data_IF_927314978638
#
_entry.id   IF_927314978638
#
_cell.length_a   1.000
_cell.length_b   1.000
_cell.length_c   1.000
_cell.angle_alpha   90.00
_cell.angle_beta   90.00
_cell.angle_gamma   90.00
#
_symmetry.space_group_name_H-M   'P 1'
#
loop_
_entity.id
_entity.type
_entity.pdbx_description
1 polymer ?
#
# COMPACT_ATOMS: atom_id res chain seq x y z
N UNK A 1 -12.35 16.68 1.44
CA UNK A 1 -12.49 18.26 1.15
C UNK A 1 -13.42 18.71 0.00
N UNK A 2 -13.67 20.06 0.08
CA UNK A 2 -14.90 20.90 -0.97
C UNK A 2 -14.24 20.28 -2.39
N UNK A 3 -14.99 19.48 -2.74
CA UNK A 3 -15.44 19.39 -4.29
C UNK A 3 -15.61 20.99 -4.93
N UNK A 4 -14.36 21.66 -5.10
CA UNK A 4 -14.75 22.66 -5.79
C UNK A 4 -14.37 22.66 -7.19
N UNK A 5 -15.44 22.72 -8.35
CA UNK A 5 -15.79 23.45 -9.03
C UNK A 5 -14.86 24.62 -8.87
N UNK A 6 -13.33 24.61 -9.91
CA UNK A 6 -13.10 25.54 -10.71
C UNK A 6 -13.81 25.08 -11.83
N UNK A 7 -14.78 25.48 -11.74
CA UNK A 7 -15.31 25.75 -12.79
C UNK A 7 -15.19 26.80 -13.58
N UNK A 8 -14.17 27.14 -13.99
CA UNK A 8 -13.61 28.37 -14.74
C UNK A 8 -14.51 29.52 -15.32
N UNK A 9 -14.63 30.15 -15.09
CA UNK A 9 -15.61 31.40 -15.56
C UNK A 9 -14.99 32.22 -16.72
N UNK A 10 -14.47 31.50 -17.75
CA UNK A 10 -13.83 32.02 -18.98
C UNK A 10 -14.73 32.10 -20.47
N UNK A 11 -15.83 31.85 -20.30
CA UNK A 11 -16.39 32.09 -21.01
C UNK A 11 -17.13 33.10 -21.81
N UNK A 12 -16.40 34.72 -21.06
CA UNK A 12 -17.13 35.61 -21.12
C UNK A 12 -15.44 36.67 -21.57
N UNK A 13 -14.98 36.37 -21.85
CA UNK A 13 -13.53 37.22 -22.10
C UNK A 13 -13.02 37.41 -23.34
N UNK A 14 -14.02 36.20 -24.67
CA UNK A 14 -14.21 36.54 -26.17
C UNK A 14 -14.04 37.44 -27.18
N UNK A 15 -14.21 39.05 -26.48
CA UNK A 15 -14.66 39.91 -27.05
C UNK A 15 -12.93 41.09 -26.97
N UNK A 16 -11.67 40.43 -26.16
CA UNK A 16 -11.08 41.74 -26.18
C UNK A 16 -9.25 40.38 -26.06
N UNK A 17 -9.27 39.57 -26.13
CA UNK A 17 -8.58 38.77 -26.10
C UNK A 17 -7.90 38.65 -27.20
N UNK A 18 -6.47 38.95 -27.33
CA UNK A 18 -5.19 38.17 -28.24
C UNK A 18 -5.30 36.77 -28.60
N UNK A 19 -5.38 35.99 -29.58
CA UNK A 19 -5.41 34.59 -30.09
C UNK A 19 -4.42 34.28 -29.54
N UNK A 20 -3.08 34.46 -29.19
CA UNK A 20 -2.11 34.12 -28.87
C UNK A 20 -2.40 33.76 -27.44
N UNK A 21 -2.93 34.58 -26.69
CA UNK A 21 -3.04 34.41 -24.96
C UNK A 21 -4.35 33.46 -25.23
N UNK A 22 -5.40 33.49 -25.66
CA UNK A 22 -6.55 32.35 -25.64
C UNK A 22 -6.19 31.07 -26.09
N UNK A 23 -4.72 30.94 -26.88
CA UNK A 23 -4.56 29.74 -27.07
C UNK A 23 -3.45 29.27 -26.01
N UNK A 24 -2.58 29.63 -25.44
CA UNK A 24 -1.98 29.64 -24.28
C UNK A 24 -2.58 29.32 -22.95
N UNK A 25 -4.28 29.91 -22.83
CA UNK A 25 -4.49 29.37 -21.73
C UNK A 25 -5.79 27.81 -22.12
N UNK A 26 -5.38 27.78 -23.37
CA UNK A 26 -6.26 26.34 -23.63
C UNK A 26 -4.89 25.22 -23.39
N UNK A 27 -4.11 25.60 -23.72
CA UNK A 27 -2.93 24.24 -23.89
C UNK A 27 -2.96 24.70 -22.22
N UNK A 28 -2.64 25.15 -21.37
CA UNK A 28 -2.27 25.50 -19.88
C UNK A 28 -3.90 24.34 -19.34
N UNK A 29 -5.09 24.89 -19.69
CA UNK A 29 -6.54 23.93 -18.89
C UNK A 29 -6.21 22.23 -19.74
N UNK A 30 -5.40 22.31 -20.69
CA UNK A 30 -5.31 20.87 -21.31
C UNK A 30 -4.40 20.24 -20.08
N UNK A 31 -3.37 20.92 -19.83
CA UNK A 31 -1.85 20.43 -19.23
C UNK A 31 -2.89 20.27 -17.38
N UNK A 32 -3.44 21.34 -17.28
CA UNK A 32 -4.23 21.00 -16.06
C UNK A 32 -4.85 19.67 -15.86
N UNK A 33 -6.11 19.29 -16.45
CA UNK A 33 -6.74 18.45 -16.89
C UNK A 33 -6.36 16.95 -16.95
N UNK A 34 -4.92 16.80 -17.36
CA UNK A 34 -3.98 15.87 -17.40
C UNK A 34 -3.70 15.49 -16.23
N UNK A 35 -3.05 16.54 -15.61
CA UNK A 35 -2.65 16.35 -14.45
C UNK A 35 -3.48 15.85 -12.94
N UNK A 36 -4.88 16.56 -13.08
CA UNK A 36 -5.66 16.36 -12.08
C UNK A 36 -5.59 14.05 -12.17
N UNK A 37 -5.56 14.26 -13.80
CA UNK A 37 -6.05 12.83 -13.70
C UNK A 37 -4.96 11.72 -13.86
N UNK A 38 -3.94 12.14 -13.71
CA UNK A 38 -2.50 11.31 -13.90
C UNK A 38 -2.32 11.18 -11.94
N UNK A 39 -2.87 12.43 -10.83
CA UNK A 39 -3.22 12.64 -9.34
C UNK A 39 -4.03 11.72 -9.24
N UNK A 40 -5.33 11.41 -9.75
CA UNK A 40 -6.36 10.19 -9.61
C UNK A 40 -5.53 8.80 -9.73
N UNK A 41 -5.15 8.64 -10.76
CA UNK A 41 -4.24 7.37 -11.51
C UNK A 41 -3.30 6.77 -10.25
N UNK A 42 -2.98 7.73 -9.71
CA UNK A 42 -1.54 7.44 -8.55
C UNK A 42 -2.15 6.86 -7.51
N UNK A 43 -3.29 7.72 -7.33
CA UNK A 43 -4.12 7.48 -6.02
C UNK A 43 -4.89 6.03 -5.52
N UNK A 44 -5.33 5.82 -6.55
CA UNK A 44 -5.72 4.56 -6.92
C UNK A 44 -4.58 3.42 -7.27
N UNK A 45 -3.83 3.54 -7.48
CA UNK A 45 -2.57 2.64 -7.86
C UNK A 45 -2.13 2.11 -5.87
N UNK A 46 -2.16 3.83 -5.14
CA UNK A 46 -1.70 3.53 -3.99
C UNK A 46 -2.60 2.94 -3.19
N UNK A 47 -3.83 3.36 -3.58
CA UNK A 47 -5.15 2.18 -2.64
C UNK A 47 -4.92 0.82 -2.98
N UNK A 48 -4.76 0.67 -3.99
CA UNK A 48 -4.96 -0.67 -4.59
C UNK A 48 -3.83 -1.60 -3.79
N UNK A 49 -2.57 -1.61 -3.92
CA UNK A 49 -1.19 -1.76 -2.63
C UNK A 49 -1.34 -1.55 -1.32
N UNK A 50 -1.90 -0.36 -1.15
CA UNK A 50 -2.70 -0.70 0.55
C UNK A 50 -3.34 -1.94 0.54
N UNK A 51 -4.39 -1.79 0.02
CA UNK A 51 -5.84 -2.94 0.41
C UNK A 51 -5.39 -4.37 -0.06
N UNK A 52 -3.83 -4.60 -0.94
CA UNK A 52 -3.26 -5.81 -1.24
C UNK A 52 -2.66 -6.17 0.08
N UNK A 53 -1.51 -5.07 0.49
CA UNK A 53 -0.83 -5.39 2.17
C UNK A 53 -1.94 -5.57 3.66
N UNK A 54 -3.08 -5.21 3.03
CA UNK A 54 -3.85 -5.05 4.49
C UNK A 54 -4.30 -6.81 4.43
N UNK A 55 -4.74 -6.98 3.16
CA UNK A 55 -4.89 -8.56 2.52
C UNK A 55 -4.00 -9.68 2.91
N UNK A 56 -2.77 -9.33 2.42
CA UNK A 56 -1.99 -10.52 2.80
C UNK A 56 -0.95 -10.28 4.38
N UNK A 57 -1.24 -9.09 4.90
CA UNK A 57 -1.15 -9.44 6.20
C UNK A 57 -2.17 -10.09 7.27
N UNK A 58 -3.47 -10.15 6.91
CA UNK A 58 -4.66 -11.36 7.53
C UNK A 58 -3.68 -12.77 7.45
N UNK A 59 -3.81 -12.92 6.04
CA UNK A 59 -2.87 -14.46 5.69
C UNK A 59 -1.81 -14.56 6.44
N UNK A 60 -0.70 -13.91 6.73
CA UNK A 60 0.50 -13.97 7.36
C UNK A 60 0.58 -13.83 8.92
N UNK A 61 -0.38 -13.23 9.48
CA UNK A 61 -0.97 -13.44 10.79
C UNK A 61 -1.36 -14.75 11.08
N UNK A 62 -2.33 -15.05 10.37
CA UNK A 62 -2.76 -16.89 10.34
C UNK A 62 -1.30 -17.87 9.97
N UNK A 63 -0.22 -17.45 9.59
CA UNK A 63 0.44 -18.59 9.36
C UNK A 63 1.72 -18.39 10.46
N UNK A 64 1.44 -17.05 10.80
CA UNK A 64 2.38 -16.47 11.78
C UNK A 64 2.00 -17.28 13.67
N UNK A 65 0.70 -17.47 13.27
CA UNK A 65 0.06 -18.43 15.12
C UNK A 65 0.27 -19.41 14.50
N UNK A 66 -0.07 -20.06 13.18
CA UNK A 66 0.51 -21.28 13.45
C UNK A 66 1.94 -21.97 13.53
N UNK A 67 3.05 -21.45 13.01
CA UNK A 67 4.30 -21.48 13.04
C UNK A 67 4.75 -21.13 14.96
N UNK A 68 3.98 -20.06 15.67
CA UNK A 68 4.55 -20.15 16.95
C UNK A 68 3.81 -21.11 17.62
N UNK A 69 2.61 -21.51 17.62
CA UNK A 69 1.78 -22.74 18.19
C UNK A 69 2.98 -23.36 18.06
N UNK A 70 3.45 -24.16 17.09
CA UNK A 70 4.28 -25.38 16.68
C UNK A 70 5.82 -25.08 17.30
N UNK A 71 6.25 -23.57 17.41
CA UNK A 71 7.60 -23.32 17.90
C UNK A 71 7.22 -23.36 19.76
N UNK A 72 5.95 -22.98 20.41
CA UNK A 72 5.54 -23.10 21.98
C UNK A 72 5.49 -24.70 21.85
N UNK A 73 5.30 -25.73 20.96
CA UNK A 73 4.91 -27.28 21.22
C UNK A 73 6.31 -27.80 21.39
N UNK A 74 7.63 -27.53 20.66
CA UNK A 74 8.46 -27.83 20.17
C UNK A 74 9.55 -29.00 21.14
N UNK A 75 9.37 -27.70 22.49
CA UNK A 75 10.55 -28.43 23.41
C UNK A 75 10.01 -29.52 23.93
N UNK A 76 8.60 -29.87 24.38
CA UNK A 76 8.20 -30.74 24.97
C UNK A 76 7.89 -31.56 23.93
N UNK A 77 8.06 -31.99 22.66
CA UNK A 77 7.87 -33.10 21.64
C UNK A 77 9.35 -33.20 21.27
N UNK A 78 10.44 -32.44 21.42
CA UNK A 78 11.78 -32.44 21.51
C UNK A 78 12.22 -33.93 22.05
N UNK A 79 11.43 -33.98 23.28
CA UNK A 79 11.58 -34.92 24.67
C UNK A 79 11.39 -36.20 24.02
N UNK A 80 10.53 -36.63 23.42
CA UNK A 80 10.29 -37.85 22.62
C UNK A 80 10.26 -38.17 21.09
N UNK A 81 11.44 -37.47 20.56
CA UNK A 81 11.79 -37.95 19.14
C UNK A 81 13.10 -38.80 19.25
N UNK A 82 13.00 -39.78 18.42
CA UNK A 82 14.06 -40.11 18.24
C UNK A 82 15.19 -39.59 17.44
N UNK A 83 14.63 -38.67 16.11
CA UNK A 83 15.85 -37.81 15.51
C UNK A 83 15.89 -36.33 15.79
N UNK A 84 16.84 -36.22 17.88
CA UNK A 84 16.41 -35.06 18.09
C UNK A 84 16.78 -34.32 16.62
N UNK A 85 18.35 -34.54 16.06
CA UNK A 85 19.21 -32.96 15.68
C UNK A 85 18.70 -32.62 14.29
N UNK A 86 17.42 -33.44 13.59
CA UNK A 86 17.17 -33.39 12.30
C UNK A 86 15.61 -32.72 13.42
N UNK A 87 15.04 -32.78 14.07
CA UNK A 87 14.15 -32.21 14.75
C UNK A 87 14.36 -30.65 15.11
N UNK A 88 15.57 -30.47 15.77
CA UNK A 88 16.37 -29.30 16.35
C UNK A 88 16.30 -28.77 14.77
N UNK A 89 16.70 -28.59 13.75
CA UNK A 89 16.80 -28.39 12.70
C UNK A 89 15.63 -27.90 12.18
N UNK A 90 14.85 -28.88 11.75
CA UNK A 90 13.25 -28.33 11.40
C UNK A 90 12.70 -27.19 12.59
N UNK A 91 12.90 -26.82 13.76
CA UNK A 91 12.74 -25.36 14.85
C UNK A 91 13.44 -24.22 14.36
N UNK A 92 14.76 -25.01 13.82
CA UNK A 92 15.14 -23.30 13.32
C UNK A 92 14.62 -23.05 12.45
N UNK A 93 14.52 -23.51 11.55
CA UNK A 93 14.13 -23.54 9.95
C UNK A 93 12.30 -22.36 10.45
N UNK A 94 11.55 -23.29 11.30
CA UNK A 94 10.40 -22.78 11.93
C UNK A 94 10.56 -21.19 12.17
N UNK A 95 11.96 -21.03 13.00
CA UNK A 95 11.98 -19.78 13.82
C UNK A 95 12.43 -18.58 12.49
N UNK A 96 13.26 -19.55 11.37
CA UNK A 96 13.57 -18.59 10.67
C UNK A 96 12.95 -17.77 9.37
N UNK A 97 11.59 -18.64 9.52
CA UNK A 97 10.06 -18.08 8.34
C UNK A 97 9.45 -17.41 9.20
N UNK A 98 9.36 -17.26 10.81
CA UNK A 98 8.52 -16.84 11.22
C UNK A 98 9.15 -14.92 11.76
N UNK A 99 10.44 -15.17 11.95
CA UNK A 99 11.34 -14.00 11.54
C UNK A 99 10.99 -13.23 9.72
N UNK A 100 11.09 -13.84 8.99
CA UNK A 100 10.70 -13.45 7.80
C UNK A 100 9.00 -12.49 7.68
N UNK A 101 8.15 -13.68 8.41
CA UNK A 101 6.85 -13.34 8.19
C UNK A 101 6.53 -11.54 9.32
N UNK A 102 7.18 -11.69 10.31
CA UNK A 102 6.97 -10.62 10.91
C UNK A 102 7.84 -9.34 9.98
N UNK A 103 9.06 -9.90 9.56
CA UNK A 103 9.30 -8.51 8.40
C UNK A 103 8.71 -7.84 7.55
N UNK A 104 7.69 -8.83 7.25
CA UNK A 104 6.98 -8.56 5.83
C UNK A 104 5.72 -8.31 5.91
N UNK A 105 5.11 -8.52 7.74
CA UNK A 105 3.90 -7.62 7.85
C UNK A 105 4.14 -6.62 8.72
N UNK A 106 5.51 -5.99 8.81
CA UNK A 106 5.66 -4.61 9.52
C UNK A 106 5.84 -4.11 7.82
N UNK A 107 6.96 -4.40 6.97
CA UNK A 107 6.59 -4.03 5.55
C UNK A 107 5.28 -3.23 5.01
N UNK A 108 4.11 -3.89 4.93
CA UNK A 108 2.99 -4.31 4.46
C UNK A 108 2.14 -2.62 5.17
N UNK A 109 2.03 -3.11 6.90
CA UNK A 109 1.87 -1.83 7.54
C UNK A 109 2.92 -0.69 7.63
N UNK A 110 3.63 -0.44 7.03
CA UNK A 110 4.01 0.67 6.51
C UNK A 110 3.88 1.06 5.07
N UNK A 111 3.34 0.21 3.90
CA UNK A 111 2.23 0.48 2.88
C UNK A 111 0.79 0.94 3.15
N UNK A 112 0.08 0.17 4.17
CA UNK A 112 -0.99 0.64 4.65
C UNK A 112 -1.06 2.24 5.39
N UNK A 113 -0.15 2.29 6.51
CA UNK A 113 0.26 3.48 7.10
C UNK A 113 0.22 4.86 6.02
N UNK A 114 1.27 4.99 4.86
CA UNK A 114 1.51 5.55 4.43
C UNK A 114 0.58 5.89 3.27
N UNK A 115 -0.29 4.94 2.85
CA UNK A 115 -1.57 5.16 2.10
C UNK A 115 -2.71 5.92 3.06
N UNK A 116 -2.98 5.94 4.30
CA UNK A 116 -3.75 6.24 5.07
C UNK A 116 -3.43 7.75 5.47
N UNK A 117 -2.12 8.21 4.99
CA UNK A 117 -1.65 9.44 5.25
C UNK A 117 -1.65 10.12 4.33
N UNK A 118 -1.99 9.36 2.75
CA UNK A 118 -2.83 10.14 1.59
C UNK A 118 -3.63 10.69 1.65
N UNK A 119 -4.64 9.73 2.10
CA UNK A 119 -5.95 9.79 1.94
C UNK A 119 -6.50 11.05 3.15
N UNK A 120 -5.59 11.51 4.44
CA UNK A 120 -6.21 12.41 4.98
C UNK A 120 -5.88 13.48 4.25
N UNK A 121 -4.82 13.87 3.72
CA UNK A 121 -4.56 15.39 2.85
C UNK A 121 -5.09 15.49 1.79
N UNK A 122 -6.36 14.47 1.02
CA UNK A 122 -6.86 14.16 0.12
C UNK A 122 -8.30 14.91 0.57
#
# INVERSE_FOLDING_TARGET
>A
MKKGILLFFLLSIGLIADDAIVSELKSLNSEYEILVQEEEIRFQKEKELSERAAAQNVKLAELKANIEEKLLAAPEERKTKFFKDTFDGLVKDYSKYLNQINEKIAENNEIVSNFEKIQKIR
#
